data_IF_933509740111
#
_entry.id   IF_933509740111
#
_cell.length_a   1.000
_cell.length_b   1.000
_cell.length_c   1.000
_cell.angle_alpha   90.00
_cell.angle_beta   90.00
_cell.angle_gamma   90.00
#
_symmetry.space_group_name_H-M   'P 1'
#
loop_
_entity.id
_entity.type
_entity.pdbx_description
1 polymer ?
#
# COMPACT_ATOMS: atom_id res chain seq x y z
N UNK A 1 -23.96 11.32 -33.93
CA UNK A 1 -23.00 9.99 -33.37
C UNK A 1 -21.76 11.31 -33.51
N UNK A 2 -21.41 11.75 -32.37
CA UNK A 2 -20.31 12.30 -32.38
C UNK A 2 -19.76 12.62 -30.45
N UNK A 3 -20.99 12.73 -29.80
CA UNK A 3 -20.91 12.16 -27.86
C UNK A 3 -20.37 11.19 -27.57
N UNK A 4 -20.28 9.82 -28.08
CA UNK A 4 -19.85 8.65 -27.65
C UNK A 4 -18.71 8.00 -27.31
N UNK A 5 -17.61 9.12 -28.26
CA UNK A 5 -16.35 9.08 -28.25
C UNK A 5 -15.51 9.73 -27.66
N UNK A 6 -16.06 10.61 -26.83
CA UNK A 6 -15.68 11.70 -25.50
C UNK A 6 -16.04 10.92 -24.45
N UNK A 7 -17.13 10.28 -24.43
CA UNK A 7 -17.15 8.86 -23.23
C UNK A 7 -16.28 8.16 -23.38
N UNK A 8 -16.15 7.23 -24.07
CA UNK A 8 -15.04 6.40 -24.31
C UNK A 8 -13.48 7.01 -23.31
N UNK A 9 -13.44 8.03 -24.43
CA UNK A 9 -12.21 8.49 -23.85
C UNK A 9 -11.68 9.04 -22.69
N UNK A 10 -12.68 9.91 -21.87
CA UNK A 10 -12.82 9.73 -20.28
C UNK A 10 -12.99 8.28 -19.72
N UNK A 11 -13.48 7.08 -20.10
CA UNK A 11 -13.82 5.98 -19.37
C UNK A 11 -12.42 5.39 -19.40
N UNK A 12 -11.25 5.58 -19.79
CA UNK A 12 -10.59 4.85 -20.54
C UNK A 12 -9.34 6.03 -19.26
N UNK A 13 -9.30 7.06 -19.40
CA UNK A 13 -8.36 8.12 -19.03
C UNK A 13 -8.95 7.97 -17.05
N UNK A 14 -9.62 7.59 -16.96
CA UNK A 14 -10.15 7.04 -15.87
C UNK A 14 -9.49 5.83 -15.17
N UNK A 15 -9.76 4.53 -16.05
CA UNK A 15 -9.25 3.24 -15.51
C UNK A 15 -7.75 3.05 -15.56
N UNK A 16 -6.69 4.06 -16.37
CA UNK A 16 -5.80 4.66 -16.00
C UNK A 16 -4.80 4.80 -15.12
N UNK A 17 -5.48 5.99 -14.72
CA UNK A 17 -5.60 6.65 -13.63
C UNK A 17 -5.73 5.87 -12.35
N UNK A 18 -6.41 4.95 -12.05
CA UNK A 18 -7.20 4.07 -10.88
C UNK A 18 -5.62 3.05 -10.93
N UNK A 19 -4.70 2.72 -12.57
CA UNK A 19 -4.25 1.62 -12.51
C UNK A 19 -3.03 1.84 -12.15
N UNK A 20 -2.50 3.36 -12.76
CA UNK A 20 -1.50 3.89 -11.76
C UNK A 20 -1.39 4.34 -10.65
N UNK A 21 -2.66 4.49 -10.09
CA UNK A 21 -2.78 4.84 -8.37
C UNK A 21 -2.06 3.45 -7.95
N UNK A 22 -2.64 2.13 -7.83
CA UNK A 22 -2.48 0.95 -7.72
C UNK A 22 -1.03 0.26 -7.84
N UNK A 23 -0.41 0.90 -8.68
CA UNK A 23 1.12 -0.04 -9.09
C UNK A 23 1.53 1.75 -8.59
N UNK A 24 1.59 2.84 -8.24
CA UNK A 24 2.43 3.14 -7.32
C UNK A 24 2.85 2.80 -5.46
N UNK A 25 1.56 2.11 -5.14
CA UNK A 25 1.90 1.43 -4.04
C UNK A 25 2.40 -0.03 -4.06
N UNK A 26 2.72 -0.67 -5.23
CA UNK A 26 3.53 -1.98 -5.47
C UNK A 26 5.51 -1.62 -5.72
N UNK A 27 5.34 -1.20 -6.07
CA UNK A 27 6.84 -0.12 -6.63
C UNK A 27 8.16 -0.07 -5.25
N UNK A 28 7.66 0.51 -3.96
CA UNK A 28 8.65 1.24 -3.25
C UNK A 28 7.72 1.23 -1.71
N UNK A 29 7.37 0.33 -0.82
CA UNK A 29 7.05 0.16 0.44
C UNK A 29 8.41 -0.86 0.71
N UNK A 30 10.03 -0.55 1.17
CA UNK A 30 10.51 -1.22 1.83
C UNK A 30 10.35 -1.69 3.17
N UNK A 31 9.49 -1.30 3.97
CA UNK A 31 9.33 -1.30 4.91
C UNK A 31 7.31 -1.42 5.24
N UNK A 32 7.25 -2.69 5.80
CA UNK A 32 5.69 -3.12 6.32
C UNK A 32 4.90 -1.72 7.02
N UNK A 33 3.59 -1.77 6.99
CA UNK A 33 2.91 -1.06 7.92
C UNK A 33 1.66 -1.86 8.54
N UNK A 34 1.41 -1.26 9.60
CA UNK A 34 0.18 -2.18 10.45
C UNK A 34 -0.58 -2.53 9.88
N UNK A 35 -0.70 -4.07 10.47
CA UNK A 35 -1.37 -4.89 9.86
C UNK A 35 -0.72 -5.81 8.89
N UNK A 36 0.20 -5.39 8.07
CA UNK A 36 1.40 -5.92 7.43
C UNK A 36 2.14 -7.11 8.28
N UNK A 37 2.39 -8.32 7.25
CA UNK A 37 3.32 -9.39 7.50
C UNK A 37 4.97 -9.15 7.94
N UNK A 38 5.07 -9.09 8.89
CA UNK A 38 7.00 -8.96 9.23
C UNK A 38 7.41 -9.94 8.68
N UNK A 39 8.52 -9.85 8.32
CA UNK A 39 10.09 -11.05 8.58
C UNK A 39 10.96 -9.87 8.04
N UNK A 40 12.17 -10.92 8.20
CA UNK A 40 13.50 -10.43 8.18
C UNK A 40 13.61 -9.83 6.78
N UNK A 41 13.08 -9.88 5.62
CA UNK A 41 13.30 -9.60 4.19
C UNK A 41 12.56 -8.04 4.62
N UNK A 42 11.49 -8.07 5.02
CA UNK A 42 10.42 -7.20 5.34
C UNK A 42 9.92 -6.39 6.59
N UNK A 43 11.11 -5.61 6.40
CA UNK A 43 10.83 -4.97 8.30
C UNK A 43 9.82 -3.96 8.49
N UNK A 44 9.50 -3.68 9.09
CA UNK A 44 8.45 -2.79 9.71
C UNK A 44 8.83 -1.38 9.59
N UNK A 45 7.89 -0.23 8.76
CA UNK A 45 7.92 1.19 9.38
C UNK A 45 8.64 1.83 10.51
N UNK A 46 9.30 2.52 10.25
CA UNK A 46 9.94 3.43 11.37
C UNK A 46 8.62 3.81 12.70
N UNK A 47 8.35 3.52 13.80
CA UNK A 47 7.30 3.69 14.47
C UNK A 47 6.59 2.29 14.56
N UNK A 48 6.73 1.36 13.56
CA UNK A 48 6.09 0.06 14.07
C UNK A 48 7.06 -0.66 14.51
N UNK A 49 6.74 -1.94 15.20
CA UNK A 49 7.47 -3.27 15.56
C UNK A 49 7.20 -4.22 14.78
N UNK A 50 7.55 -5.37 14.90
CA UNK A 50 6.83 -7.10 14.63
C UNK A 50 6.50 -7.54 15.65
N UNK A 51 5.49 -7.82 15.76
CA UNK A 51 4.22 -8.44 16.67
C UNK A 51 4.88 -9.67 16.77
N UNK A 52 5.80 -10.54 17.94
CA UNK A 52 6.08 -11.90 17.45
C UNK A 52 5.11 -12.90 18.05
N UNK A 53 3.74 -12.46 18.39
CA UNK A 53 2.40 -13.31 19.12
C UNK A 53 1.69 -13.56 17.37
N UNK A 54 1.47 -12.16 16.59
CA UNK A 54 1.10 -12.18 15.25
C UNK A 54 1.88 -12.35 13.96
N UNK A 55 2.94 -11.78 14.39
CA UNK A 55 3.83 -12.43 12.79
C UNK A 55 3.52 -10.95 12.10
N UNK A 56 3.04 -9.59 12.58
CA UNK A 56 2.51 -8.52 11.78
C UNK A 56 3.17 -7.32 12.30
N UNK A 57 3.53 -6.45 12.02
CA UNK A 57 3.43 -5.12 12.23
C UNK A 57 2.25 -4.52 13.01
N UNK A 58 3.15 -3.78 14.24
CA UNK A 58 2.16 -3.36 15.48
C UNK A 58 2.56 -1.67 15.55
N UNK A 59 2.16 -0.69 15.86
CA UNK A 59 2.18 0.20 16.23
C UNK A 59 3.57 0.00 17.47
N UNK A 60 4.42 0.55 17.84
CA UNK A 60 5.30 0.64 18.67
C UNK A 60 5.07 1.35 19.90
N UNK A 61 4.84 0.04 20.89
CA UNK A 61 4.79 0.80 22.41
C UNK A 61 5.55 1.26 22.94
N UNK A 62 5.18 2.83 23.49
CA UNK A 62 6.71 3.05 24.65
C UNK A 62 6.96 2.02 25.37
N UNK A 63 6.00 1.28 26.37
CA UNK A 63 5.66 0.76 27.31
C UNK A 63 6.70 -0.86 27.42
N UNK A 64 7.29 -1.64 26.44
CA UNK A 64 8.26 -2.35 26.42
C UNK A 64 9.21 -2.35 26.08
N UNK A 65 10.11 -1.97 26.88
CA UNK A 65 11.21 -2.16 27.59
C UNK A 65 12.28 -3.28 28.20
#
# INVERSE_FOLDING_TARGET
>A
MKMSILFFVFCLTLHFGLSAATELQKGERRCNTVGEECSSDKPCCYGFQCSPRWERCIYSTPWRR
#
